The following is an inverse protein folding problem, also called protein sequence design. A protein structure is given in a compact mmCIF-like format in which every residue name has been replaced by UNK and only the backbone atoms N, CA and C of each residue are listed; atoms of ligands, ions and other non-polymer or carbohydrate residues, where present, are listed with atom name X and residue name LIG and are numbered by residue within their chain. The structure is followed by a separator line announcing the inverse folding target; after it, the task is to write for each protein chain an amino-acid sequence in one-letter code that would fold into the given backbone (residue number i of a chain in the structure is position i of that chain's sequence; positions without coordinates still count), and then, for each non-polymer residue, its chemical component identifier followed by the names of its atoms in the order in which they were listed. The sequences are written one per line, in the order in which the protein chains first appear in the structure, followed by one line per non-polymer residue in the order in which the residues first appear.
data_IF_139872174483
#
_entry.id   IF_139872174483
#
_cell.length_a   1.000
_cell.length_b   1.000
_cell.length_c   1.000
_cell.angle_alpha   90.00
_cell.angle_beta   90.00
_cell.angle_gamma   90.00
#
_symmetry.space_group_name_H-M   'P 1'
#
loop_
_entity.id
_entity.type
_entity.pdbx_description
1 polymer ?
#
# COMPACT_ATOMS: atom_id res chain seq x y z
N UNK A 1 34.05 18.26 19.94
CA UNK A 1 34.19 20.18 20.06
C UNK A 1 35.24 20.45 19.11
N UNK A 2 35.47 21.49 18.36
CA UNK A 2 34.24 22.71 17.84
C UNK A 2 33.72 21.93 16.29
N UNK A 3 32.66 23.01 15.82
CA UNK A 3 31.95 23.27 14.74
C UNK A 3 32.16 24.78 14.22
N UNK A 4 32.48 25.02 13.58
CA UNK A 4 31.89 26.42 12.39
C UNK A 4 32.20 26.41 11.00
N UNK A 5 31.25 26.04 10.60
CA UNK A 5 29.68 26.40 9.67
C UNK A 5 30.31 28.08 8.30
N UNK A 6 30.08 26.90 6.87
CA UNK A 6 29.24 28.15 6.18
C UNK A 6 29.98 29.27 5.59
N UNK A 7 29.97 29.17 4.31
CA UNK A 7 29.59 30.00 3.06
C UNK A 7 30.71 30.95 2.29
N UNK A 8 30.35 31.22 0.86
CA UNK A 8 30.49 32.16 0.01
C UNK A 8 32.19 32.50 -0.14
N UNK A 9 32.48 31.55 -1.43
CA UNK A 9 32.59 32.83 -2.77
C UNK A 9 32.65 31.92 -3.68
N UNK A 10 32.25 32.08 -4.84
CA UNK A 10 32.65 32.52 -6.35
C UNK A 10 34.14 32.20 -6.42
N UNK A 11 34.89 30.90 -7.29
CA UNK A 11 35.53 31.71 -8.22
C UNK A 11 36.14 30.36 -8.95
N UNK A 12 35.99 30.27 -10.34
CA UNK A 12 36.56 30.05 -11.36
C UNK A 12 36.74 28.60 -11.80
N UNK A 13 36.03 28.00 -12.78
CA UNK A 13 36.02 26.96 -13.58
C UNK A 13 37.29 26.41 -13.99
N UNK A 14 37.61 25.02 -13.72
CA UNK A 14 37.49 24.29 -15.36
C UNK A 14 37.16 23.16 -15.79
N UNK A 15 36.43 22.80 -16.79
CA UNK A 15 36.66 21.42 -17.84
C UNK A 15 36.50 20.06 -17.05
N UNK A 16 35.77 19.36 -17.45
CA UNK A 16 35.74 17.78 -17.54
C UNK A 16 34.93 17.57 -16.34
N UNK A 17 34.48 16.64 -15.70
CA UNK A 17 33.67 15.05 -16.40
C UNK A 17 32.04 15.16 -15.99
N UNK A 18 32.04 14.40 -17.36
CA UNK A 18 30.46 14.15 -17.68
C UNK A 18 30.51 12.82 -16.13
N UNK A 19 30.36 13.03 -15.18
CA UNK A 19 29.63 12.26 -14.56
C UNK A 19 28.23 12.59 -14.46
N UNK A 20 27.49 11.93 -15.82
CA UNK A 20 26.31 11.26 -15.79
C UNK A 20 26.00 10.71 -14.31
N UNK A 21 25.15 10.83 -13.42
CA UNK A 21 24.51 9.77 -12.93
C UNK A 21 24.03 8.57 -13.82
N UNK A 22 25.50 7.62 -14.22
CA UNK A 22 24.69 6.54 -14.52
C UNK A 22 24.67 5.98 -13.20
N UNK A 23 23.36 6.48 -12.50
CA UNK A 23 22.67 5.67 -11.35
C UNK A 23 22.90 4.19 -12.01
N UNK A 24 23.58 3.20 -12.16
CA UNK A 24 23.53 2.18 -12.71
C UNK A 24 22.47 1.31 -11.73
N UNK A 25 21.71 1.16 -12.60
CA UNK A 25 20.79 -0.07 -11.97
C UNK A 25 21.55 -1.27 -12.16
N UNK A 26 21.90 -1.24 -10.79
CA UNK A 26 21.91 -2.77 -10.21
C UNK A 26 20.51 -3.24 -10.75
N UNK A 27 20.42 -4.14 -10.91
CA UNK A 27 19.18 -4.86 -11.57
C UNK A 27 19.47 -5.50 -9.84
N UNK A 28 18.96 -4.80 -9.21
CA UNK A 28 18.27 -5.35 -7.80
C UNK A 28 17.76 -6.34 -7.63
N UNK A 29 18.43 -7.31 -7.61
CA UNK A 29 17.89 -9.17 -7.55
C UNK A 29 17.02 -8.56 -6.83
N UNK A 30 15.17 -8.35 -7.45
CA UNK A 30 14.10 -8.07 -5.97
C UNK A 30 14.45 -9.51 -5.50
N UNK A 31 14.72 -9.65 -4.11
CA UNK A 31 14.67 -10.71 -2.86
C UNK A 31 13.05 -10.75 -3.34
N UNK A 32 12.66 -11.95 -3.13
CA UNK A 32 11.88 -12.35 -3.11
C UNK A 32 10.74 -12.04 -1.51
N UNK A 33 9.62 -10.89 -1.73
CA UNK A 33 9.32 -10.60 -0.30
C UNK A 33 8.91 -11.62 0.68
N UNK A 34 9.12 -11.73 1.72
CA UNK A 34 8.63 -12.64 2.94
C UNK A 34 7.55 -13.05 3.37
N UNK A 35 7.06 -13.76 3.55
CA UNK A 35 5.55 -14.49 3.59
C UNK A 35 5.02 -13.53 4.22
N UNK A 36 5.53 -13.02 5.79
CA UNK A 36 5.00 -12.11 6.74
C UNK A 36 4.67 -11.16 6.19
N UNK A 37 5.67 -10.36 5.52
CA UNK A 37 5.43 -9.07 4.83
C UNK A 37 4.51 -9.40 3.40
N UNK A 38 4.10 -10.14 3.15
CA UNK A 38 2.90 -10.50 1.60
C UNK A 38 1.94 -10.59 2.86
N UNK A 39 1.58 -11.39 3.61
CA UNK A 39 0.01 -10.85 4.66
C UNK A 39 0.16 -9.46 5.32
N UNK A 40 0.94 -9.06 5.75
CA UNK A 40 1.16 -7.65 6.12
C UNK A 40 0.36 -7.22 4.99
N UNK A 41 1.10 -7.09 3.27
CA UNK A 41 0.42 -6.15 2.57
C UNK A 41 -1.16 -6.35 2.37
N UNK A 42 -1.70 -7.95 1.66
CA UNK A 42 -2.57 -8.12 1.41
C UNK A 42 -3.86 -7.62 3.09
N UNK A 43 -3.06 -8.33 4.20
CA UNK A 43 -4.01 -7.78 5.15
C UNK A 43 -4.64 -6.25 5.30
N UNK A 44 -3.52 -5.44 4.86
CA UNK A 44 -3.51 -3.84 5.02
C UNK A 44 -4.36 -3.37 3.89
N UNK A 45 -4.57 -3.74 3.04
CA UNK A 45 -5.55 -3.60 1.62
C UNK A 45 -6.79 -4.24 1.86
N UNK A 46 -6.92 -5.32 2.61
CA UNK A 46 -8.34 -6.33 3.03
C UNK A 46 -9.25 -4.49 4.25
N UNK A 47 -8.39 -4.60 4.83
CA UNK A 47 -8.98 -4.20 5.94
C UNK A 47 -9.14 -2.62 5.86
N UNK A 48 -8.07 -2.13 4.87
CA UNK A 48 -8.58 -0.68 4.49
C UNK A 48 -9.32 -0.85 3.43
N UNK A 49 -9.99 -1.67 2.91
CA UNK A 49 -10.99 -1.55 1.32
C UNK A 49 -12.47 -2.10 2.87
N UNK A 50 -12.26 -2.83 3.46
CA UNK A 50 -13.57 -3.18 4.84
C UNK A 50 -13.51 -1.56 5.62
N UNK A 51 -12.50 -0.89 5.80
CA UNK A 51 -12.80 0.15 6.54
C UNK A 51 -13.87 1.23 5.77
N UNK A 52 -13.75 1.08 3.86
CA UNK A 52 -14.36 2.22 3.66
C UNK A 52 -15.33 1.74 3.31
N UNK A 53 -16.19 0.87 3.11
CA UNK A 53 -16.87 -0.16 3.10
C UNK A 53 -18.02 0.26 3.98
N UNK A 54 -17.52 0.51 5.22
CA UNK A 54 -18.20 -0.11 6.66
C UNK A 54 -18.38 1.76 7.53
N UNK A 55 -16.88 2.17 7.45
CA UNK A 55 -17.10 3.24 7.88
C UNK A 55 -16.95 4.60 7.29
N UNK A 56 -16.68 4.52 6.03
CA UNK A 56 -16.59 5.68 5.17
C UNK A 56 -18.09 5.72 4.31
N UNK A 57 -18.83 4.85 4.19
CA UNK A 57 -20.01 4.79 3.45
C UNK A 57 -20.24 4.86 2.42
N UNK A 58 -18.49 3.42 1.69
CA UNK A 58 -18.82 3.46 0.24
C UNK A 58 -19.86 2.39 0.02
N UNK A 59 -20.72 2.03 -0.22
CA UNK A 59 -22.24 1.27 -0.54
C UNK A 59 -22.04 0.82 -1.59
N UNK A 60 -20.88 1.48 -2.48
CA UNK A 60 -20.52 0.76 -4.04
C UNK A 60 -20.03 -0.15 -3.83
N UNK A 61 -18.98 -0.33 -2.69
CA UNK A 61 -18.24 -1.64 -2.66
C UNK A 61 -19.08 -2.84 -2.55
N UNK A 62 -18.22 -4.02 -2.94
CA UNK A 62 -19.00 -5.27 -2.71
C UNK A 62 -19.12 -6.00 -1.28
N UNK A 63 -19.48 -7.15 -1.53
CA UNK A 63 -19.26 -7.66 -0.19
C UNK A 63 -18.50 -8.38 0.33
N UNK A 64 -18.01 -8.59 2.00
CA UNK A 64 -16.67 -9.04 2.37
C UNK A 64 -15.93 -10.23 1.43
N UNK A 65 -17.57 -11.28 0.82
CA UNK A 65 -16.80 -12.49 0.30
C UNK A 65 -16.02 -11.85 -0.47
N UNK A 66 -16.73 -11.30 -1.55
CA UNK A 66 -16.46 -10.60 -3.44
C UNK A 66 -14.81 -9.73 -2.76
N UNK A 67 -14.72 -8.99 -1.95
CA UNK A 67 -13.51 -8.32 -1.77
C UNK A 67 -12.10 -9.14 -1.35
N UNK A 68 -12.61 -10.33 -0.63
CA UNK A 68 -11.53 -11.29 0.06
C UNK A 68 -11.10 -12.12 -1.23
N UNK A 69 -12.29 -12.68 -2.40
CA UNK A 69 -12.03 -13.67 -3.17
C UNK A 69 -11.05 -12.70 -4.13
N UNK A 70 -10.97 -10.97 -4.17
CA UNK A 70 -10.41 -10.11 -5.10
C UNK A 70 -9.18 -9.69 -4.25
N UNK A 71 -9.06 -10.02 -3.07
CA UNK A 71 -7.51 -10.22 -2.36
C UNK A 71 -6.63 -11.75 -2.89
N UNK A 72 -7.74 -12.43 -3.01
CA UNK A 72 -7.36 -14.00 -3.32
C UNK A 72 -6.11 -13.74 -4.85
N UNK A 73 -7.29 -13.23 -5.91
CA UNK A 73 -6.84 -13.06 -7.11
C UNK A 73 -5.50 -12.04 -7.07
N UNK A 74 -5.34 -11.01 -6.31
CA UNK A 74 -4.30 -10.25 -6.23
C UNK A 74 -2.81 -11.18 -6.18
N UNK A 75 -2.86 -12.03 -4.39
CA UNK A 75 -1.95 -12.58 -4.55
C UNK A 75 -1.64 -13.24 -5.38
N UNK A 76 -2.35 -14.56 -5.84
CA UNK A 76 -2.35 -15.03 -7.35
C UNK A 76 -1.64 -14.79 -8.27
N UNK A 77 -1.84 -13.25 -8.23
CA UNK A 77 -1.31 -12.22 -10.00
C UNK A 77 0.28 -12.54 -9.35
N UNK A 78 0.47 -11.82 -7.87
CA UNK A 78 1.84 -12.00 -7.79
C UNK A 78 2.71 -13.08 -7.70
N UNK A 79 2.05 -14.35 -7.69
CA UNK A 79 2.85 -15.48 -7.33
C UNK A 79 2.99 -15.99 -6.10
N UNK A 80 2.34 -15.25 -4.95
CA UNK A 80 2.05 -15.55 -3.41
C UNK A 80 1.09 -16.98 -2.89
N UNK A 81 1.57 -17.76 -2.82
CA UNK A 81 0.96 -18.74 -1.86
C UNK A 81 0.58 -18.65 -0.67
N UNK A 82 0.05 -17.73 -0.13
CA UNK A 82 -0.64 -17.34 1.48
C UNK A 82 -1.80 -16.62 1.24
N UNK A 83 -2.48 -16.47 0.54
CA UNK A 83 -3.54 -15.59 0.50
C UNK A 83 -4.64 -16.95 0.83
N UNK A 84 -5.02 -18.16 0.30
CA UNK A 84 -5.82 -19.06 0.84
C UNK A 84 -5.41 -19.02 2.40
N UNK A 85 -4.50 -18.69 3.39
CA UNK A 85 -4.51 -19.07 4.44
C UNK A 85 -5.05 -18.41 5.48
N UNK A 86 -5.81 -18.65 6.61
CA UNK A 86 -6.23 -17.97 7.36
C UNK A 86 -5.57 -16.35 7.83
N UNK A 87 -4.35 -17.12 8.03
CA UNK A 87 -3.20 -15.58 8.37
C UNK A 87 -3.80 -14.17 7.72
N UNK A 88 -3.76 -14.28 6.70
CA UNK A 88 -4.56 -12.68 5.89
C UNK A 88 -5.49 -12.59 6.60
N UNK A 89 -6.66 -12.97 6.58
CA UNK A 89 -8.04 -12.74 7.24
C UNK A 89 -7.44 -12.88 8.47
N UNK A 90 -7.27 -13.22 9.40
CA UNK A 90 -6.92 -12.80 10.72
C UNK A 90 -6.57 -11.79 11.32
N UNK A 91 -5.15 -11.40 10.41
CA UNK A 91 -4.16 -10.14 10.24
C UNK A 91 -4.84 -8.62 10.14
N UNK A 92 -6.23 -9.13 8.72
CA UNK A 92 -6.82 -8.03 8.25
C UNK A 92 -7.89 -7.79 9.23
N UNK A 93 -8.11 -8.86 9.81
CA UNK A 93 -9.01 -8.06 11.65
C UNK A 93 -8.44 -7.38 12.44
N UNK A 94 -7.26 -7.44 12.82
CA UNK A 94 -6.47 -7.07 14.08
C UNK A 94 -6.03 -5.26 13.03
N UNK A 95 -6.17 -5.68 11.62
CA UNK A 95 -5.77 -4.00 11.36
C UNK A 95 -7.04 -3.41 11.28
N UNK A 96 -8.10 -4.01 10.65
CA UNK A 96 -9.80 -3.37 11.02
C UNK A 96 -9.70 -2.61 12.21
N UNK A 97 -9.74 -3.18 13.17
CA UNK A 97 -9.90 -3.19 14.80
C UNK A 97 -9.17 -2.21 15.15
N UNK A 98 -8.05 -2.03 14.58
CA UNK A 98 -6.90 -0.88 15.15
C UNK A 98 -7.25 0.22 14.27
N UNK A 99 -7.46 0.31 12.89
CA UNK A 99 -8.18 1.56 12.24
C UNK A 99 -9.28 1.84 13.16
N UNK A 100 -10.22 1.18 13.93
CA UNK A 100 -11.43 2.32 14.43
C UNK A 100 -10.99 2.73 15.66
N UNK A 101 -10.20 1.84 16.47
CA UNK A 101 -9.49 2.73 17.48
C UNK A 101 -8.48 3.90 17.28
N UNK A 102 -7.71 3.71 16.30
CA UNK A 102 -6.78 4.67 16.25
C UNK A 102 -7.43 6.17 16.43
N UNK A 103 -6.84 7.36 16.60
CA UNK A 103 -7.02 8.78 16.95
C UNK A 103 -7.45 9.43 15.30
N UNK A 104 -6.88 8.81 14.84
CA UNK A 104 -6.19 10.06 13.33
C UNK A 104 -8.21 10.48 12.71
N UNK A 105 -8.76 11.37 12.57
CA UNK A 105 -10.02 11.74 11.75
C UNK A 105 -10.56 11.09 11.18
N UNK A 106 -11.63 10.39 10.94
CA UNK A 106 -12.36 9.60 10.03
C UNK A 106 -12.24 10.05 8.63
N UNK A 107 -12.41 11.29 8.34
CA UNK A 107 -12.00 11.98 6.95
C UNK A 107 -11.12 11.56 6.36
N UNK A 108 -9.48 11.54 7.09
CA UNK A 108 -8.44 11.73 7.11
C UNK A 108 -8.29 10.42 6.23
N UNK A 109 -8.72 9.32 7.41
CA UNK A 109 -8.65 8.08 6.96
C UNK A 109 -9.54 7.55 5.70
N UNK A 110 -10.45 7.55 5.36
CA UNK A 110 -11.27 7.75 4.43
C UNK A 110 -11.09 8.49 3.08
N UNK A 111 -10.64 8.91 3.38
CA UNK A 111 -9.83 10.37 2.39
C UNK A 111 -8.49 9.54 1.68
N UNK A 112 -7.46 9.56 2.38
CA UNK A 112 -6.11 8.89 2.25
C UNK A 112 -6.23 6.95 1.63
N UNK A 113 -7.31 5.93 2.24
CA UNK A 113 -7.73 5.25 1.65
C UNK A 113 -8.65 5.13 0.72
N UNK A 114 -9.39 6.07 0.11
CA UNK A 114 -10.00 6.19 -0.82
C UNK A 114 -9.11 6.70 -2.44
N UNK A 115 -8.05 7.47 -2.26
CA UNK A 115 -6.73 7.16 -3.17
C UNK A 115 -6.35 5.77 -2.93
N UNK A 116 -5.78 5.46 -2.06
CA UNK A 116 -4.35 4.23 -2.08
C UNK A 116 -5.28 3.42 -2.82
N UNK A 117 -6.18 3.19 -2.51
CA UNK A 117 -7.19 1.71 -2.52
C UNK A 117 -8.02 2.23 -3.87
N UNK A 118 -7.43 2.79 -4.77
CA UNK A 118 -8.24 2.94 -6.33
C UNK A 118 -7.49 1.93 -7.19
N UNK A 119 -6.83 1.33 -7.44
CA UNK A 119 -6.61 0.69 -8.45
C UNK A 119 -7.12 -0.83 -7.61
N UNK A 120 -6.91 -1.17 -6.63
CA UNK A 120 -7.84 -2.38 -6.25
C UNK A 120 -9.21 -2.21 -6.05
N UNK A 121 -10.23 -0.94 -6.12
CA UNK A 121 -11.11 -1.02 -6.10
C UNK A 121 -11.64 -0.67 -7.43
N UNK A 122 -11.09 -0.13 -8.32
CA UNK A 122 -11.30 -0.13 -9.85
C UNK A 122 -11.35 -1.91 -10.85
N UNK A 123 -10.43 -2.55 -10.08
CA UNK A 123 -10.55 -4.09 -10.26
C UNK A 123 -11.60 -4.91 -9.87
N UNK A 124 -12.33 -4.23 -8.68
CA UNK A 124 -13.79 -5.07 -7.82
C UNK A 124 -14.74 -5.21 -9.16
N UNK A 125 -15.30 -6.51 -9.27
CA UNK A 125 -17.02 -6.01 -9.35
C UNK A 125 -17.51 -5.04 -8.92
N UNK A 126 -18.11 -4.09 -9.75
CA UNK A 126 -19.33 -3.62 -8.98
C UNK A 126 -20.02 -3.75 -8.53
N UNK A 127 -20.75 -4.39 -7.15
CA UNK A 127 -21.70 -4.53 -6.76
C UNK A 127 -23.38 -4.46 -7.12
N UNK A 128 -23.47 -5.50 -8.14
CA UNK A 128 -24.73 -5.81 -8.70
C UNK A 128 -25.81 -5.45 -7.86
N UNK A 129 -26.15 -3.82 -8.23
CA UNK A 129 -27.08 -3.17 -7.95
C UNK A 129 -28.29 -4.73 -8.97
N UNK A 130 -29.17 -5.31 -8.46
CA UNK A 130 -29.91 -5.85 -9.68
C UNK A 130 -30.60 -7.10 -8.45
N UNK A 131 -31.36 -6.21 -7.52
CA UNK A 131 -33.05 -6.08 -7.26
C UNK A 131 -33.66 -5.80 -6.16
#
# INVERSE_FOLDING_TARGET
MRSFRFCHCMLIAFLLVSTGCQQSRSSLQQKPIPPDEQIEQLASVSASAKYLKYQCHRSDLPSDAVMNNAIDKVARQRGWDIAEDKAVSQRSEQIYQHLQRDSTPESTKCSSFNRLLKPFIDDLPTAFNGQ
#
